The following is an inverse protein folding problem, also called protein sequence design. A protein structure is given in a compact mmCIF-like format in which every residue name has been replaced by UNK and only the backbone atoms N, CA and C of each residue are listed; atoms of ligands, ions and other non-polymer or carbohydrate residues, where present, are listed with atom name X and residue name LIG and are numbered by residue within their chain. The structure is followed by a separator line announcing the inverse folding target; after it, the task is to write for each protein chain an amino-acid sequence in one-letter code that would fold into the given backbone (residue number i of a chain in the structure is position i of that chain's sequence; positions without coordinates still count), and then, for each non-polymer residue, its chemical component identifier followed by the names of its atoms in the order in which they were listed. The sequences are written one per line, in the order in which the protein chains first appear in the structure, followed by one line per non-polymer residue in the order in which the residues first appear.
data_IF_783571844166
#
_entry.id   IF_783571844166
#
_cell.length_a   1.000
_cell.length_b   1.000
_cell.length_c   1.000
_cell.angle_alpha   90.00
_cell.angle_beta   90.00
_cell.angle_gamma   90.00
#
_symmetry.space_group_name_H-M   'P 1'
#
loop_
_entity.id
_entity.type
_entity.pdbx_description
1 polymer ?
#
# COMPACT_ATOMS: atom_id res chain seq x y z
N UNK A 1 11.24 35.44 67.20
CA UNK A 1 10.83 36.08 65.84
C UNK A 1 11.49 34.96 64.44
N UNK A 2 12.74 35.04 64.81
CA UNK A 2 13.92 34.89 63.65
C UNK A 2 13.57 33.52 62.63
N UNK A 3 13.55 32.56 63.43
CA UNK A 3 13.24 30.78 63.02
C UNK A 3 12.22 31.02 62.18
N UNK A 4 10.79 31.38 62.01
CA UNK A 4 10.09 31.44 61.95
C UNK A 4 9.54 32.19 60.51
N UNK A 5 10.66 33.12 59.97
CA UNK A 5 10.61 33.76 58.68
C UNK A 5 11.44 32.63 57.72
N UNK A 6 12.54 32.06 58.17
CA UNK A 6 13.33 30.80 57.63
C UNK A 6 12.66 29.90 57.13
N UNK A 7 12.06 29.20 57.83
CA UNK A 7 11.13 28.28 57.67
C UNK A 7 10.03 28.30 56.83
N UNK A 8 9.46 30.14 56.55
CA UNK A 8 8.51 29.62 55.81
C UNK A 8 9.17 30.48 54.20
N UNK A 9 10.49 30.47 54.30
CA UNK A 9 10.92 31.02 52.47
C UNK A 9 11.06 28.85 52.44
N UNK A 10 11.82 28.33 53.10
CA UNK A 10 11.70 26.85 52.48
C UNK A 10 10.69 26.36 52.15
N UNK A 11 9.59 26.74 52.49
CA UNK A 11 8.41 25.77 52.40
C UNK A 11 7.65 26.39 50.87
N UNK A 12 8.24 27.62 50.55
CA UNK A 12 7.75 27.77 48.76
C UNK A 12 8.58 27.06 47.81
N UNK A 13 9.52 26.33 47.82
CA UNK A 13 10.08 25.77 47.10
C UNK A 13 9.32 24.79 46.37
N UNK A 14 8.55 23.91 47.15
CA UNK A 14 7.65 22.79 46.04
C UNK A 14 6.75 23.17 45.24
N UNK A 15 5.95 24.60 45.87
CA UNK A 15 5.04 25.23 44.85
C UNK A 15 5.49 25.84 43.51
N UNK A 16 6.64 26.27 43.59
CA UNK A 16 7.65 26.62 42.44
C UNK A 16 7.53 25.33 41.65
N UNK A 17 7.98 24.31 41.75
CA UNK A 17 8.35 22.77 41.37
C UNK A 17 7.01 22.99 40.23
N UNK A 18 6.28 22.66 41.31
CA UNK A 18 4.67 22.52 40.66
C UNK A 18 4.11 23.43 40.00
N UNK A 19 4.62 24.38 39.63
CA UNK A 19 3.75 25.31 39.02
C UNK A 19 4.68 25.34 37.46
N UNK A 20 6.18 25.04 37.83
CA UNK A 20 6.83 24.66 36.53
C UNK A 20 6.88 23.37 35.92
N UNK A 21 6.43 22.45 36.44
CA UNK A 21 6.04 21.28 36.05
C UNK A 21 4.75 21.04 34.95
N UNK A 22 3.64 21.77 35.96
CA UNK A 22 2.48 21.89 35.04
C UNK A 22 2.46 23.02 33.64
N UNK A 23 3.15 24.04 33.73
CA UNK A 23 3.63 24.90 32.59
C UNK A 23 4.63 23.88 31.57
N UNK A 24 5.31 22.44 32.24
CA UNK A 24 5.96 22.29 30.99
C UNK A 24 5.42 21.16 30.27
N UNK A 25 4.52 20.49 31.26
CA UNK A 25 3.51 19.33 30.98
C UNK A 25 2.31 20.21 29.84
N UNK A 26 1.91 21.34 29.85
CA UNK A 26 0.98 22.23 28.76
C UNK A 26 2.06 22.49 27.96
N UNK A 27 2.80 22.92 27.54
CA UNK A 27 4.06 22.81 26.75
C UNK A 27 4.21 21.52 25.87
N UNK A 28 4.73 20.34 26.36
CA UNK A 28 4.64 18.86 25.91
C UNK A 28 3.35 19.10 25.24
N UNK A 29 1.90 19.29 25.92
CA UNK A 29 0.99 18.54 25.69
C UNK A 29 0.29 19.55 23.88
N UNK A 30 0.73 21.00 23.58
CA UNK A 30 1.12 21.72 22.80
C UNK A 30 1.89 21.05 21.52
N UNK A 31 3.17 20.96 21.60
CA UNK A 31 4.37 19.96 21.19
C UNK A 31 4.01 18.77 20.45
N UNK A 32 2.75 18.08 21.42
CA UNK A 32 2.86 16.89 20.70
C UNK A 32 1.44 16.77 20.25
N UNK A 33 0.56 17.38 20.15
CA UNK A 33 -0.47 18.20 19.69
C UNK A 33 -0.22 18.44 18.33
N UNK A 34 0.86 19.21 17.95
CA UNK A 34 1.47 19.79 16.40
C UNK A 34 1.97 18.65 15.85
N UNK A 35 2.76 17.75 16.34
CA UNK A 35 3.56 16.85 15.69
C UNK A 35 2.61 15.59 15.11
N UNK A 36 1.36 15.32 16.61
CA UNK A 36 0.32 14.21 15.87
C UNK A 36 -0.48 15.05 14.82
N UNK A 37 -1.05 16.16 14.57
CA UNK A 37 -1.72 16.74 13.57
C UNK A 37 -0.71 17.00 12.41
N UNK A 38 0.58 17.44 12.88
CA UNK A 38 0.97 16.80 11.65
C UNK A 38 1.25 15.08 10.62
N UNK A 39 1.58 14.43 11.90
CA UNK A 39 0.97 13.07 11.42
C UNK A 39 0.45 12.58 10.82
N UNK A 40 -1.02 12.95 11.22
CA UNK A 40 -2.36 12.68 10.89
C UNK A 40 -2.73 13.18 9.72
N UNK A 41 -2.40 14.42 9.35
CA UNK A 41 -2.39 15.26 7.88
C UNK A 41 -1.70 14.53 6.66
N UNK A 42 -0.37 14.48 6.90
CA UNK A 42 0.59 13.70 5.82
C UNK A 42 -0.19 12.37 5.41
N UNK A 43 -0.26 11.50 6.28
CA UNK A 43 -0.84 9.96 6.58
C UNK A 43 -2.20 10.31 5.75
N UNK A 44 -2.85 11.23 5.79
CA UNK A 44 -4.45 11.22 4.76
C UNK A 44 -3.96 12.02 3.45
N UNK A 45 -3.25 12.92 3.37
CA UNK A 45 -2.66 13.48 1.97
C UNK A 45 -1.74 12.36 1.18
N UNK A 46 -1.16 11.35 1.36
CA UNK A 46 -0.53 10.25 0.85
C UNK A 46 -1.30 9.46 0.69
N UNK A 47 -2.85 8.69 2.31
CA UNK A 47 -3.26 8.07 0.99
C UNK A 47 -4.30 8.32 -0.12
N UNK A 48 -4.95 10.18 -0.34
CA UNK A 48 -5.34 10.28 -0.92
C UNK A 48 -4.79 10.17 -2.00
N UNK A 49 -3.55 10.85 -2.61
CA UNK A 49 -2.44 10.98 -3.79
C UNK A 49 -2.62 9.28 -4.24
N UNK A 50 -2.43 8.41 -3.55
CA UNK A 50 -2.38 7.15 -3.67
C UNK A 50 -3.96 6.33 -4.14
N UNK A 51 -4.89 7.08 -3.74
CA UNK A 51 -6.18 6.46 -4.21
C UNK A 51 -6.57 7.14 -6.07
N UNK A 52 -5.67 8.24 -5.46
CA UNK A 52 -5.78 8.74 -6.86
C UNK A 52 -4.96 8.80 -8.36
N UNK A 53 -4.37 7.94 -7.96
CA UNK A 53 -3.11 7.52 -9.04
C UNK A 53 -3.53 6.20 -9.01
N UNK A 54 -3.91 5.29 -7.98
CA UNK A 54 -4.75 4.01 -8.71
C UNK A 54 -6.01 4.16 -9.23
N UNK A 55 -6.69 4.91 -9.48
CA UNK A 55 -8.16 5.38 -9.59
C UNK A 55 -7.39 5.83 -11.77
N UNK A 56 -6.46 7.00 -11.84
CA UNK A 56 -5.53 6.89 -12.75
C UNK A 56 -5.32 5.53 -13.44
N UNK A 57 -4.76 4.77 -13.02
CA UNK A 57 -4.34 3.81 -13.19
C UNK A 57 -5.07 2.81 -13.96
N UNK A 58 -6.24 2.26 -13.12
CA UNK A 58 -7.00 1.66 -12.96
C UNK A 58 -8.00 2.15 -14.70
N UNK A 59 -7.97 3.14 -15.01
CA UNK A 59 -9.02 3.72 -16.00
C UNK A 59 -8.34 4.09 -17.46
N UNK A 60 -6.44 3.66 -17.11
CA UNK A 60 -5.71 3.22 -18.45
C UNK A 60 -6.12 1.81 -18.33
N UNK A 61 -5.98 0.94 -17.76
CA UNK A 61 -6.04 -0.34 -17.63
C UNK A 61 -7.12 -0.86 -18.88
N UNK A 62 -8.12 -0.37 -17.93
CA UNK A 62 -9.51 -0.47 -18.77
C UNK A 62 -9.80 0.08 -20.00
N UNK A 63 -9.49 1.25 -20.14
CA UNK A 63 -9.38 1.97 -21.78
C UNK A 63 -8.75 0.45 -22.37
N UNK A 64 -7.07 0.48 -22.08
CA UNK A 64 -6.43 -0.95 -22.71
C UNK A 64 -7.16 -2.25 -23.08
N UNK A 65 -7.77 -2.42 -21.82
CA UNK A 65 -8.86 -3.56 -22.04
C UNK A 65 -9.76 -3.41 -23.15
N UNK A 66 -10.51 -2.46 -23.17
CA UNK A 66 -11.33 -2.17 -24.26
C UNK A 66 -10.78 -2.09 -25.44
N UNK A 67 -9.55 -1.00 -26.21
CA UNK A 67 -8.87 -1.20 -26.72
C UNK A 67 -8.71 -3.25 -27.26
N UNK A 68 -8.12 -3.92 -26.53
CA UNK A 68 -8.02 -5.27 -27.15
C UNK A 68 -8.83 -5.97 -27.35
N UNK A 69 -9.97 -5.42 -26.56
CA UNK A 69 -11.35 -6.43 -26.71
C UNK A 69 -11.98 -6.06 -27.81
N UNK A 70 -11.49 -5.11 -27.93
CA UNK A 70 -12.22 -4.31 -29.68
C UNK A 70 -11.65 -5.06 -30.93
N UNK A 71 -10.01 -5.02 -30.52
CA UNK A 71 -9.34 -5.58 -31.50
C UNK A 71 -9.51 -7.05 -31.58
N UNK A 72 -9.82 -7.64 -30.38
CA UNK A 72 -10.04 -9.05 -30.57
C UNK A 72 -11.16 -9.74 -30.71
N UNK A 73 -12.22 -9.07 -30.45
CA UNK A 73 -13.43 -9.32 -31.35
C UNK A 73 -13.64 -8.90 -33.05
N UNK A 74 -12.64 -8.00 -32.99
CA UNK A 74 -13.00 -8.21 -34.55
C UNK A 74 -11.89 -9.17 -35.84
N UNK A 75 -11.38 -10.06 -35.11
CA UNK A 75 -10.82 -11.06 -35.48
C UNK A 75 -11.83 -11.97 -35.63
N UNK A 76 -12.65 -11.97 -36.72
CA UNK A 76 -13.52 -12.94 -37.37
C UNK A 76 -13.21 -13.83 -38.23
N UNK A 77 -13.70 -14.93 -38.62
CA UNK A 77 -13.63 -15.44 -39.75
C UNK A 77 -13.73 -15.40 -40.91
N UNK A 78 -14.52 -13.97 -41.39
CA UNK A 78 -14.65 -13.58 -42.38
C UNK A 78 -13.53 -12.02 -42.76
N UNK A 79 -13.07 -11.42 -41.66
CA UNK A 79 -11.64 -10.36 -41.78
C UNK A 79 -10.47 -11.16 -42.14
N UNK A 80 -10.44 -12.80 -41.51
CA UNK A 80 -9.66 -14.34 -41.91
C UNK A 80 -9.72 -14.62 -43.23
N UNK A 81 -10.45 -14.66 -43.94
CA UNK A 81 -10.81 -14.85 -45.39
C UNK A 81 -10.34 -13.34 -46.30
N UNK A 82 -10.60 -12.26 -46.01
CA UNK A 82 -10.84 -10.51 -46.40
C UNK A 82 -9.20 -10.58 -46.89
N UNK A 83 -8.05 -11.24 -45.76
CA UNK A 83 -7.07 -10.84 -45.67
C UNK A 83 -6.22 -12.06 -46.18
N UNK A 84 -7.03 -12.77 -47.16
CA UNK A 84 -6.37 -13.87 -47.76
C UNK A 84 -6.08 -15.42 -47.25
N UNK A 85 -6.35 -15.59 -45.96
CA UNK A 85 -6.14 -16.67 -45.47
C UNK A 85 -7.45 -17.63 -45.76
N UNK A 86 -6.96 -19.01 -45.99
CA UNK A 86 -7.36 -20.15 -46.07
C UNK A 86 -8.01 -20.71 -45.26
N UNK A 87 -9.39 -21.66 -44.89
CA UNK A 87 -9.76 -22.33 -43.77
C UNK A 87 -8.84 -23.63 -43.77
N UNK A 88 -8.26 -24.10 -42.42
CA UNK A 88 -6.90 -25.53 -42.89
C UNK A 88 -7.93 -26.34 -42.83
N UNK A 89 -8.50 -27.16 -43.57
CA UNK A 89 -9.00 -28.65 -43.84
C UNK A 89 -8.26 -29.63 -43.01
N UNK A 90 -6.74 -30.06 -42.49
CA UNK A 90 -6.02 -30.61 -41.96
C UNK A 90 -5.50 -29.96 -40.75
N UNK A 91 -6.32 -29.71 -40.16
CA UNK A 91 -5.33 -29.08 -38.69
C UNK A 91 -4.34 -30.36 -37.91
N UNK A 92 -3.17 -30.34 -37.97
CA UNK A 92 -2.35 -30.94 -37.42
C UNK A 92 -2.27 -30.37 -35.86
N UNK A 93 -2.57 -30.79 -35.02
CA UNK A 93 -2.29 -30.17 -33.61
C UNK A 93 -1.30 -31.05 -33.43
N UNK A 94 -0.09 -30.32 -32.71
CA UNK A 94 1.16 -30.95 -32.43
C UNK A 94 1.05 -30.92 -30.45
N UNK A 95 0.69 -32.14 -29.85
CA UNK A 95 0.51 -32.41 -28.64
C UNK A 95 2.09 -32.49 -27.97
N UNK A 96 2.65 -31.83 -27.10
CA UNK A 96 3.95 -32.00 -26.73
C UNK A 96 3.23 -33.14 -25.62
N UNK A 97 3.49 -33.99 -25.65
CA UNK A 97 3.42 -35.16 -24.57
C UNK A 97 4.72 -34.76 -23.28
N UNK A 98 4.16 -34.41 -22.47
CA UNK A 98 4.96 -33.79 -21.36
C UNK A 98 4.92 -35.21 -20.50
N UNK A 99 5.17 -35.97 -20.93
CA UNK A 99 5.71 -37.34 -19.99
C UNK A 99 6.78 -36.65 -19.20
N UNK A 100 6.86 -36.06 -18.27
CA UNK A 100 7.76 -35.68 -16.94
C UNK A 100 7.60 -37.09 -16.28
N UNK A 101 9.07 -37.85 -16.89
CA UNK A 101 9.82 -38.98 -16.02
C UNK A 101 10.09 -38.34 -15.30
N UNK A 102 9.42 -37.97 -14.50
CA UNK A 102 9.87 -38.01 -12.77
C UNK A 102 10.78 -39.08 -12.50
N UNK A 103 12.82 -38.37 -12.77
CA UNK A 103 13.42 -39.57 -11.89
C UNK A 103 13.42 -39.59 -10.52
N UNK A 104 12.20 -40.96 -9.94
CA UNK A 104 12.05 -41.25 -8.38
C UNK A 104 13.02 -42.22 -8.35
N UNK A 105 14.04 -42.01 -7.66
CA UNK A 105 15.03 -43.44 -6.79
C UNK A 105 14.16 -44.02 -5.53
N UNK A 106 13.58 -45.04 -6.20
CA UNK A 106 13.47 -46.31 -5.55
C UNK A 106 14.35 -47.44 -4.62
N UNK A 107 14.54 -46.24 -2.94
CA UNK A 107 15.14 -46.81 -2.31
C UNK A 107 15.01 -48.43 -1.54
N UNK A 108 15.15 -49.47 -1.58
CA UNK A 108 15.15 -50.20 -0.65
C UNK A 108 15.06 -50.38 0.87
N UNK A 109 13.86 -50.48 1.22
CA UNK A 109 14.11 -50.52 2.80
C UNK A 109 14.25 -52.24 3.07
N UNK A 110 15.75 -52.18 4.07
CA UNK A 110 16.01 -53.42 5.00
C UNK A 110 14.92 -54.24 5.34
#
# INVERSE_FOLDING_TARGET
MLKKKEKRINNREPLKIWFWFFVGLFAFSLFSYGYFVRGAIVNIVTRQTMESDLASLNSRVLDLESQYLKVKNNITPELAQNLGFVTATNQKFVTKNTQTSGLSLVTPAL
#
